data_IF_669075746912
#
_entry.id   IF_669075746912
#
_cell.length_a   1.000
_cell.length_b   1.000
_cell.length_c   1.000
_cell.angle_alpha   90.00
_cell.angle_beta   90.00
_cell.angle_gamma   90.00
#
_symmetry.space_group_name_H-M   'P 1'
#
loop_
_entity.id
_entity.type
_entity.pdbx_description
1 polymer ?
#
# COMPACT_ATOMS: atom_id res chain seq x y z
N UNK A 1 11.97 21.89 -1.28
CA UNK A 1 12.06 21.83 -2.94
C UNK A 1 13.88 20.90 -3.04
N UNK A 2 15.07 20.74 -2.80
CA UNK A 2 15.95 20.24 -2.48
C UNK A 2 16.08 18.79 -2.15
N UNK A 3 15.52 18.61 -1.42
CA UNK A 3 15.31 16.90 -1.07
C UNK A 3 14.70 16.05 -2.24
N UNK A 4 13.16 16.85 -2.40
CA UNK A 4 12.48 16.32 -3.40
C UNK A 4 13.10 15.97 -5.53
N UNK A 5 14.44 16.80 -5.33
CA UNK A 5 14.94 16.53 -6.60
C UNK A 5 16.17 15.29 -6.94
N UNK A 6 16.20 15.03 -5.23
CA UNK A 6 17.08 13.87 -5.08
C UNK A 6 16.57 12.34 -5.31
N UNK A 7 15.10 12.37 -5.10
CA UNK A 7 14.76 11.49 -5.35
C UNK A 7 14.71 10.81 -6.82
N UNK A 8 15.05 9.29 -6.91
CA UNK A 8 15.46 8.86 -8.03
C UNK A 8 14.14 8.97 -9.13
N UNK A 9 14.04 8.87 -10.02
CA UNK A 9 12.96 9.39 -11.07
C UNK A 9 11.91 8.34 -11.27
N UNK A 10 12.69 7.28 -11.07
CA UNK A 10 11.45 6.04 -10.99
C UNK A 10 10.99 5.30 -9.34
N UNK A 11 11.19 6.09 -8.64
CA UNK A 11 10.80 6.17 -7.10
C UNK A 11 9.82 7.42 -6.71
N UNK A 12 8.72 6.91 -6.68
CA UNK A 12 7.70 7.41 -5.39
C UNK A 12 7.34 7.15 -4.31
N UNK A 13 7.85 8.48 -3.56
CA UNK A 13 7.56 8.05 -2.33
C UNK A 13 5.39 9.04 -2.12
N UNK A 14 4.95 8.04 -1.08
CA UNK A 14 3.48 8.60 -0.80
C UNK A 14 3.29 7.99 0.50
N UNK A 15 1.63 8.27 0.76
CA UNK A 15 1.53 7.61 2.16
C UNK A 15 0.18 7.14 2.56
N UNK A 16 -0.13 5.94 2.89
CA UNK A 16 -1.36 4.81 2.76
C UNK A 16 -2.23 5.47 2.63
N UNK A 17 -2.61 6.91 3.51
CA UNK A 17 -3.67 7.46 3.38
C UNK A 17 -3.54 8.90 3.96
N UNK A 18 -3.85 10.11 3.43
CA UNK A 18 -3.94 11.46 3.41
C UNK A 18 -4.78 12.37 4.18
N UNK A 19 -5.81 11.64 5.18
CA UNK A 19 -6.81 12.41 5.87
C UNK A 19 -6.30 12.67 7.51
N UNK A 20 -5.12 13.08 7.76
CA UNK A 20 -4.41 13.20 9.25
C UNK A 20 -4.42 14.83 9.52
N UNK A 21 -5.15 15.12 10.68
CA UNK A 21 -5.06 16.05 10.76
C UNK A 21 -3.47 17.02 11.86
N UNK A 22 -2.95 15.93 12.28
CA UNK A 22 -1.65 16.05 12.84
C UNK A 22 -0.56 16.76 11.85
N UNK A 23 -0.89 16.22 10.52
CA UNK A 23 -0.24 16.58 9.50
C UNK A 23 -0.12 18.54 9.22
N UNK A 24 -0.58 19.16 9.78
CA UNK A 24 -1.03 20.97 9.53
C UNK A 24 0.13 21.32 10.03
N UNK A 25 0.84 22.44 9.48
CA UNK A 25 1.80 22.91 9.53
C UNK A 25 3.03 22.26 8.67
N UNK A 26 2.70 21.02 8.10
CA UNK A 26 4.28 20.34 7.80
C UNK A 26 3.42 19.81 5.65
N UNK A 27 2.41 18.82 5.96
CA UNK A 27 1.77 19.04 4.32
C UNK A 27 0.57 19.91 4.42
N UNK A 28 -0.02 19.90 5.01
CA UNK A 28 -1.04 21.10 5.13
C UNK A 28 -1.27 22.88 5.93
N UNK A 29 -1.29 23.76 5.27
CA UNK A 29 -1.07 24.56 5.05
C UNK A 29 -1.54 25.30 6.85
N UNK A 30 -3.03 24.74 6.83
CA UNK A 30 -3.73 24.59 7.94
C UNK A 30 -4.51 23.38 8.52
N UNK A 31 -4.98 23.45 9.79
CA UNK A 31 -5.73 22.48 10.31
C UNK A 31 -6.66 22.51 9.36
N UNK A 32 -7.48 21.23 8.45
CA UNK A 32 -9.02 21.59 8.57
C UNK A 32 -10.08 20.92 9.72
N UNK A 33 -11.25 21.72 9.01
CA UNK A 33 -12.48 21.26 9.75
C UNK A 33 -13.57 20.37 9.29
N UNK A 34 -13.55 18.76 9.61
CA UNK A 34 -13.99 18.04 9.02
C UNK A 34 -13.30 16.72 8.01
N UNK A 35 -13.41 15.92 7.14
CA UNK A 35 -13.45 15.49 6.50
C UNK A 35 -12.60 15.43 5.43
N UNK A 36 -13.07 16.56 4.75
CA UNK A 36 -12.57 17.46 3.41
C UNK A 36 -11.79 16.86 2.23
N UNK A 37 -11.53 15.38 1.48
CA UNK A 37 -10.37 14.44 1.39
C UNK A 37 -10.06 14.83 0.17
N UNK A 38 -11.21 15.40 -0.88
CA UNK A 38 -10.33 16.15 -2.23
C UNK A 38 -9.38 17.25 -1.82
N UNK A 39 -10.09 18.19 -0.76
CA UNK A 39 -9.15 19.21 -0.79
C UNK A 39 -7.70 18.95 0.01
N UNK A 40 -7.81 17.90 1.17
CA UNK A 40 -6.48 17.45 1.47
C UNK A 40 -5.60 16.95 0.68
N UNK A 41 -6.12 16.43 -0.48
CA UNK A 41 -5.83 15.70 -1.53
C UNK A 41 -4.83 16.49 -2.83
N UNK A 42 -5.01 17.80 -2.98
CA UNK A 42 -4.93 18.61 -3.48
C UNK A 42 -3.73 19.49 -2.74
N UNK A 43 -3.80 19.58 -1.61
CA UNK A 43 -2.45 20.29 -0.94
C UNK A 43 -1.27 19.12 -0.74
N UNK A 44 -1.53 17.95 -0.56
CA UNK A 44 -0.74 16.66 -0.45
C UNK A 44 -0.19 16.16 -2.00
N UNK A 45 -0.54 16.16 -2.89
CA UNK A 45 -0.16 16.10 -3.91
C UNK A 45 1.12 17.64 -4.55
N UNK A 46 0.72 18.74 -3.57
CA UNK A 46 1.35 20.10 -3.76
C UNK A 46 2.97 19.61 -3.00
N UNK A 47 3.12 18.61 -1.83
CA UNK A 47 3.89 18.58 -1.05
C UNK A 47 5.56 17.73 -2.32
N UNK A 48 6.08 18.38 -1.38
CA UNK A 48 7.76 18.31 -2.80
C UNK A 48 7.94 16.62 -2.84
N UNK A 49 8.09 16.14 -1.75
CA UNK A 49 8.26 14.70 -1.39
C UNK A 49 7.23 13.64 -2.01
N UNK A 50 6.25 13.70 -1.90
CA UNK A 50 4.98 12.96 -1.95
C UNK A 50 4.81 13.01 -3.82
N UNK A 51 4.85 11.78 -4.35
CA UNK A 51 4.79 11.72 -5.82
C UNK A 51 4.18 9.84 -6.24
N UNK A 52 2.99 9.58 -5.66
CA UNK A 52 1.52 9.28 -4.74
C UNK A 52 0.68 9.18 -3.83
N UNK A 53 0.24 8.13 -3.50
CA UNK A 53 -0.82 8.36 -2.52
C UNK A 53 -1.81 6.80 -2.51
N UNK A 54 -1.92 6.41 -1.10
CA UNK A 54 -2.71 5.29 -1.19
C UNK A 54 -4.08 5.70 -0.76
N UNK A 55 -4.82 5.12 -1.01
CA UNK A 55 -6.44 4.93 -1.52
C UNK A 55 -6.73 3.40 -0.41
N UNK A 56 -6.40 3.59 1.14
CA UNK A 56 -6.61 2.40 2.26
C UNK A 56 -7.44 2.38 2.30
N UNK A 57 -8.97 3.68 2.20
CA UNK A 57 -10.38 3.25 2.80
C UNK A 57 -11.16 2.54 1.82
N UNK A 58 -10.49 2.28 0.49
CA UNK A 58 -10.74 1.17 -0.64
C UNK A 58 -11.24 -0.13 -0.38
N UNK A 59 -10.16 -0.44 0.83
CA UNK A 59 -9.98 -1.85 1.67
C UNK A 59 -11.38 -1.92 2.10
N UNK A 60 -12.41 -1.37 2.95
CA UNK A 60 -13.19 -1.13 3.64
C UNK A 60 -14.49 -1.39 2.75
N UNK A 61 -14.90 -0.40 1.82
CA UNK A 61 -15.94 -0.18 0.40
C UNK A 61 -14.90 0.62 -0.99
N UNK A 62 -15.10 0.31 -1.77
CA UNK A 62 -15.01 0.92 -3.08
C UNK A 62 -15.65 1.82 -3.50
N UNK A 63 -14.69 3.16 -3.15
CA UNK A 63 -14.61 4.32 -3.56
C UNK A 63 -16.17 4.32 -4.40
N UNK A 64 -17.11 5.83 -4.68
CA UNK A 64 -17.67 5.49 -5.79
C UNK A 64 -17.34 6.54 -7.18
N UNK A 65 -17.78 6.88 -8.23
CA UNK A 65 -16.97 7.31 -9.15
C UNK A 65 -17.63 8.74 -8.91
N UNK A 66 -18.61 9.31 -7.91
CA UNK A 66 -18.10 10.47 -7.67
C UNK A 66 -17.21 10.91 -6.87
N UNK A 67 -16.90 10.42 -5.74
CA UNK A 67 -15.52 10.55 -4.70
C UNK A 67 -14.43 10.40 -5.95
N UNK A 68 -14.23 9.32 -6.89
CA UNK A 68 -12.91 9.08 -8.02
C UNK A 68 -13.10 10.18 -8.62
N UNK A 69 -14.10 11.00 -9.43
CA UNK A 69 -13.97 12.01 -10.12
C UNK A 69 -13.57 13.48 -9.30
N UNK A 70 -14.15 13.19 -8.25
CA UNK A 70 -13.74 14.58 -7.15
C UNK A 70 -12.04 14.69 -6.45
N UNK A 71 -11.67 13.32 -6.46
CA UNK A 71 -9.84 12.74 -6.71
C UNK A 71 -9.44 13.14 -7.54
N UNK A 72 -9.42 12.69 -8.64
CA UNK A 72 -9.21 13.23 -9.72
C UNK A 72 -9.04 14.66 -10.23
N UNK A 73 -10.41 15.44 -9.98
CA UNK A 73 -9.72 17.07 -9.99
C UNK A 73 -9.25 17.65 -9.19
N UNK A 74 -8.83 16.93 -7.73
CA UNK A 74 -7.65 17.46 -7.30
C UNK A 74 -6.10 16.91 -7.54
N UNK A 75 -6.06 15.98 -8.12
CA UNK A 75 -4.55 15.99 -8.33
C UNK A 75 -4.20 16.16 -9.83
N UNK A 76 -2.80 16.15 -9.86
CA UNK A 76 -2.29 16.66 -11.20
C UNK A 76 -2.21 15.62 -12.07
N UNK A 77 -2.14 15.77 -13.00
CA UNK A 77 -2.31 14.79 -14.45
C UNK A 77 -1.39 13.46 -13.75
N UNK A 78 -1.42 12.52 -14.41
CA UNK A 78 -0.52 11.31 -13.82
C UNK A 78 0.21 10.78 -12.52
N UNK A 79 -0.70 11.33 -11.94
CA UNK A 79 -0.38 11.37 -10.49
C UNK A 79 -0.71 9.79 -9.65
N UNK A 80 -0.01 9.13 -9.13
CA UNK A 80 -0.71 7.54 -9.35
C UNK A 80 -1.26 7.35 -8.02
N UNK A 81 -2.16 6.83 -7.85
CA UNK A 81 -3.23 5.91 -6.44
C UNK A 81 -2.79 4.92 -6.33
N UNK A 82 -2.04 4.41 -5.53
CA UNK A 82 -2.41 2.77 -4.97
C UNK A 82 -3.57 2.32 -4.46
N UNK A 83 -4.42 2.08 -5.15
CA UNK A 83 -5.53 1.69 -4.25
C UNK A 83 -5.62 -0.10 -3.61
N UNK A 84 -6.10 -0.11 -2.47
CA UNK A 84 -6.40 -1.63 -1.72
C UNK A 84 -7.45 -2.01 -1.82
N UNK A 85 -7.60 -3.17 -2.71
CA UNK A 85 -9.06 -4.06 -3.29
C UNK A 85 -9.92 -4.12 -1.64
N UNK A 86 -10.83 -4.13 -2.48
CA UNK A 86 -12.08 -4.44 -1.36
C UNK A 86 -11.93 -5.76 -0.60
N UNK A 87 -12.10 -5.49 0.24
CA UNK A 87 -11.43 -7.07 1.16
C UNK A 87 -12.63 -8.02 1.08
N UNK A 88 -13.68 -7.68 0.39
CA UNK A 88 -14.76 -8.69 -0.11
C UNK A 88 -14.40 -9.67 -1.05
N UNK A 89 -13.14 -9.00 -2.24
CA UNK A 89 -12.20 -10.10 -2.72
C UNK A 89 -11.35 -10.90 -2.06
N UNK A 90 -10.70 -10.32 -1.30
CA UNK A 90 -9.58 -11.06 -0.57
C UNK A 90 -9.85 -11.53 0.71
N UNK A 91 -10.42 -11.73 1.55
CA UNK A 91 -11.14 -12.12 2.95
C UNK A 91 -11.43 -13.76 2.27
N UNK A 92 -11.16 -14.70 2.99
CA UNK A 92 -11.92 -15.75 2.65
C UNK A 92 -12.82 -15.97 3.41
N UNK A 93 -12.72 -15.07 4.82
CA UNK A 93 -13.49 -14.99 5.85
C UNK A 93 -13.68 -13.22 6.40
N UNK A 94 -15.39 -13.42 6.66
CA UNK A 94 -15.22 -12.20 7.31
C UNK A 94 -15.00 -11.98 8.32
N UNK A 95 -14.11 -10.87 8.64
CA UNK A 95 -13.78 -10.95 10.21
C UNK A 95 -14.91 -10.35 11.04
N UNK A 96 -14.58 -9.94 12.46
CA UNK A 96 -15.93 -10.07 13.44
C UNK A 96 -16.04 -8.31 13.41
N UNK A 97 -15.84 -7.53 11.91
CA UNK A 97 -15.96 -6.18 12.07
C UNK A 97 -17.32 -5.90 11.76
N UNK A 98 -17.87 -5.10 12.63
CA UNK A 98 -19.63 -4.48 13.28
C UNK A 98 -20.15 -4.28 10.98
N UNK A 99 -19.41 -4.12 10.70
CA UNK A 99 -20.22 -3.60 9.26
C UNK A 99 -20.06 -4.63 8.44
N UNK A 100 -19.55 -5.98 8.47
CA UNK A 100 -20.62 -6.71 8.76
C UNK A 100 -21.58 -7.75 9.06
N UNK A 101 -22.15 -7.75 10.27
CA UNK A 101 -23.27 -7.65 10.59
C UNK A 101 -23.37 -9.23 11.00
N UNK A 102 -24.55 -9.94 10.35
CA UNK A 102 -24.55 -11.24 10.37
C UNK A 102 -23.94 -11.99 9.51
N UNK A 103 -23.16 -11.52 8.55
CA UNK A 103 -21.55 -12.03 8.20
C UNK A 103 -20.75 -12.19 8.83
N UNK A 104 -20.70 -11.90 9.46
CA UNK A 104 -18.96 -11.73 10.50
C UNK A 104 -18.68 -13.20 10.91
N UNK A 105 -17.75 -13.49 10.68
CA UNK A 105 -17.58 -14.95 11.21
C UNK A 105 -17.76 -16.11 9.94
N UNK A 106 -18.57 -15.69 9.17
CA UNK A 106 -18.95 -16.94 7.90
C UNK A 106 -18.12 -16.48 7.00
N UNK A 107 -17.70 -17.71 6.23
CA UNK A 107 -17.33 -17.69 5.38
C UNK A 107 -17.48 -16.71 4.19
N UNK A 108 -16.52 -15.91 3.25
CA UNK A 108 -17.35 -14.97 2.18
C UNK A 108 -17.28 -16.15 0.56
N UNK A 109 -18.67 -16.19 0.24
CA UNK A 109 -18.57 -16.59 -1.32
C UNK A 109 -17.84 -15.85 -2.09
N UNK A 110 -17.64 -14.38 -1.94
CA UNK A 110 -16.97 -13.62 -3.35
C UNK A 110 -15.50 -13.97 -3.06
N UNK A 111 -14.91 -14.85 -2.23
CA UNK A 111 -13.55 -15.04 -2.21
C UNK A 111 -12.79 -14.76 -3.18
N UNK A 112 -12.30 -14.02 -3.90
CA UNK A 112 -11.45 -14.21 -5.77
C UNK A 112 -12.60 -14.17 -6.59
N UNK A 113 -13.44 -13.79 -6.15
CA UNK A 113 -14.30 -13.40 -7.21
C UNK A 113 -14.32 -12.21 -8.26
N UNK A 114 -13.57 -12.29 -9.23
CA UNK A 114 -13.33 -12.04 -10.84
C UNK A 114 -14.27 -11.37 -11.13
N UNK A 115 -15.24 -11.40 -11.69
CA UNK A 115 -16.60 -10.17 -11.83
C UNK A 115 -17.28 -9.31 -10.81
N UNK A 116 -17.16 -9.76 -9.99
CA UNK A 116 -17.24 -8.69 -8.59
C UNK A 116 -16.04 -7.75 -8.42
N UNK A 117 -14.90 -8.27 -8.66
CA UNK A 117 -13.86 -7.25 -8.44
C UNK A 117 -14.15 -6.26 -10.30
N UNK A 118 -14.24 -6.78 -11.53
CA UNK A 118 -14.28 -5.80 -12.20
C UNK A 118 -15.72 -5.60 -12.13
N UNK A 119 -16.67 -5.37 -11.82
CA UNK A 119 -17.70 -4.49 -11.79
C UNK A 119 -17.75 -3.39 -10.38
N UNK A 120 -17.11 -4.00 -9.53
CA UNK A 120 -17.65 -2.97 -8.34
C UNK A 120 -16.48 -2.84 -8.21
N UNK A 121 -15.71 -3.20 -8.31
CA UNK A 121 -13.94 -2.47 -8.30
C UNK A 121 -13.26 -1.05 -9.05
N UNK A 122 -13.11 -2.46 -10.67
CA UNK A 122 -12.61 -1.87 -11.47
C UNK A 122 -13.63 -0.74 -12.22
N UNK A 123 -14.98 -1.31 -12.56
CA UNK A 123 -15.41 -0.25 -13.48
C UNK A 123 -15.58 1.30 -12.92
N UNK A 124 -15.99 1.65 -11.87
CA UNK A 124 -15.66 2.83 -11.29
C UNK A 124 -13.99 3.49 -11.89
N UNK A 125 -13.29 2.67 -11.66
CA UNK A 125 -11.50 3.52 -11.89
C UNK A 125 -11.69 3.59 -13.32
N UNK A 126 -12.04 2.52 -14.32
CA UNK A 126 -11.91 2.58 -15.66
C UNK A 126 -12.53 3.83 -15.95
N UNK A 127 -14.15 4.14 -15.49
CA UNK A 127 -14.68 5.02 -16.27
C UNK A 127 -14.14 6.16 -15.53
N UNK A 128 -13.84 7.02 -14.61
CA UNK A 128 -13.63 8.19 -14.08
C UNK A 128 -11.90 8.44 -12.98
N UNK A 129 -11.24 7.31 -13.37
CA UNK A 129 -9.91 7.43 -12.73
C UNK A 129 -9.03 6.96 -12.83
N UNK A 130 -8.69 6.55 -14.23
CA UNK A 130 -7.82 5.58 -15.03
C UNK A 130 -6.65 6.24 -14.80
N UNK A 131 -6.41 7.64 -15.37
CA UNK A 131 -4.82 8.56 -15.52
C UNK A 131 -4.12 8.37 -14.06
N UNK A 132 -5.36 7.96 -12.86
CA UNK A 132 -4.58 7.53 -11.59
C UNK A 132 -4.28 6.59 -11.01
N UNK A 133 -4.86 5.53 -11.81
CA UNK A 133 -4.96 4.10 -11.36
C UNK A 133 -3.63 3.75 -11.12
N UNK A 134 -2.81 3.57 -10.30
CA UNK A 134 -1.22 3.67 -10.23
C UNK A 134 -1.15 1.87 -10.11
N UNK A 135 -1.89 1.44 -9.24
CA UNK A 135 -1.86 -0.06 -8.78
C UNK A 135 -2.99 -0.57 -7.99
N UNK A 136 -3.74 -1.42 -8.30
CA UNK A 136 -4.78 -2.09 -7.28
C UNK A 136 -3.54 -3.52 -6.31
N UNK A 137 -3.91 -3.41 -5.02
CA UNK A 137 -3.18 -3.99 -3.74
C UNK A 137 -3.85 -5.16 -3.62
N UNK A 138 -4.49 -6.19 -3.99
CA UNK A 138 -5.47 -7.04 -3.14
C UNK A 138 -4.29 -7.74 -1.69
N UNK A 139 -4.56 -6.79 -0.52
CA UNK A 139 -3.81 -7.61 0.82
C UNK A 139 -4.90 -8.44 1.33
N UNK A 140 -4.11 -9.76 1.66
CA UNK A 140 -4.80 -10.68 2.10
C UNK A 140 -4.18 -11.01 3.40
N UNK A 141 -4.82 -10.34 4.36
CA UNK A 141 -5.14 -10.38 5.91
C UNK A 141 -4.43 -12.29 6.58
N UNK A 142 -3.69 -11.96 7.41
CA UNK A 142 -3.26 -13.00 8.09
C UNK A 142 -4.79 -14.10 7.79
N UNK A 143 -4.47 -15.45 7.50
CA UNK A 143 -5.20 -16.36 7.39
C UNK A 143 -4.49 -17.69 8.51
N UNK A 144 -5.62 -18.25 9.00
CA UNK A 144 -5.46 -19.21 10.28
C UNK A 144 -6.14 -20.24 10.73
N UNK A 145 -5.37 -21.27 11.38
CA UNK A 145 -6.52 -22.44 11.18
C UNK A 145 -6.78 -23.43 9.69
N UNK A 146 -7.98 -23.30 9.82
CA UNK A 146 -8.55 -24.29 8.44
C UNK A 146 -9.25 -22.93 7.39
N UNK A 147 -8.81 -21.81 7.53
CA UNK A 147 -8.57 -20.70 6.70
C UNK A 147 -7.67 -20.56 6.13
N UNK A 148 -6.59 -21.04 6.39
CA UNK A 148 -4.95 -21.29 5.85
C UNK A 148 -4.88 -22.00 4.79
N UNK A 149 -4.55 -21.96 3.61
CA UNK A 149 -4.64 -23.13 2.45
C UNK A 149 -3.31 -23.35 2.31
N UNK A 150 -3.26 -24.98 1.92
CA UNK A 150 -1.67 -25.31 1.66
C UNK A 150 -1.35 -24.28 0.63
N UNK A 151 0.04 -24.33 -0.06
CA UNK A 151 0.71 -23.40 -0.95
C UNK A 151 0.00 -23.78 -1.94
N UNK A 152 0.18 -25.28 -2.29
CA UNK A 152 -0.27 -25.46 -3.62
C UNK A 152 -1.91 -25.18 -3.94
N UNK A 153 -2.91 -25.25 -2.73
CA UNK A 153 -4.18 -24.65 -2.84
C UNK A 153 -4.14 -23.14 -3.49
N UNK A 154 -3.52 -22.01 -2.39
CA UNK A 154 -3.13 -20.90 -2.97
C UNK A 154 -2.59 -20.94 -4.30
N UNK A 155 -1.72 -21.22 -4.34
CA UNK A 155 -1.20 -21.31 -5.78
C UNK A 155 -2.22 -21.40 -7.03
N UNK A 156 -2.90 -22.27 -6.69
CA UNK A 156 -4.38 -22.72 -7.83
C UNK A 156 -5.14 -21.70 -7.86
N UNK A 157 -5.57 -21.36 -6.86
CA UNK A 157 -7.19 -20.48 -6.38
C UNK A 157 -6.23 -18.96 -7.03
N UNK A 158 -5.12 -18.61 -6.39
CA UNK A 158 -4.92 -17.22 -7.25
C UNK A 158 -4.27 -17.01 -8.72
N UNK A 159 -3.99 -18.42 -9.00
CA UNK A 159 -3.82 -18.06 -10.50
C UNK A 159 -5.03 -18.46 -11.18
N UNK A 160 -6.11 -18.85 -10.92
CA UNK A 160 -7.33 -19.36 -11.64
C UNK A 160 -8.40 -18.02 -11.80
N UNK A 161 -7.86 -16.66 -10.27
CA UNK A 161 -8.43 -15.50 -10.58
C UNK A 161 -7.82 -14.42 -11.11
N UNK A 162 -6.08 -14.67 -11.10
CA UNK A 162 -5.74 -13.63 -11.95
C UNK A 162 -5.28 -13.97 -13.96
N UNK A 163 -6.28 -15.02 -13.92
CA UNK A 163 -6.28 -15.01 -15.29
C UNK A 163 -7.26 -14.80 -15.73
N UNK A 164 -8.82 -14.23 -14.99
CA UNK A 164 -9.72 -13.83 -14.83
C UNK A 164 -9.75 -12.00 -15.20
N UNK A 165 -8.96 -11.59 -14.41
CA UNK A 165 -8.76 -10.23 -14.76
C UNK A 165 -8.21 -9.54 -15.58
N UNK A 166 -8.89 -8.33 -15.96
CA UNK A 166 -8.09 -7.50 -16.97
C UNK A 166 -6.69 -6.76 -16.61
N UNK A 167 -5.94 -7.34 -18.20
CA UNK A 167 -4.61 -7.17 -18.07
C UNK A 167 -3.65 -5.68 -18.36
N UNK A 168 -4.95 -4.23 -17.94
CA UNK A 168 -4.52 -3.30 -18.65
C UNK A 168 -4.94 -2.12 -17.48
N UNK A 169 -4.49 -2.96 -16.17
CA UNK A 169 -4.42 -2.21 -15.31
C UNK A 169 -3.43 -3.39 -14.26
N UNK A 170 -2.32 -2.26 -13.47
CA UNK A 170 -1.34 -3.01 -12.47
C UNK A 170 -2.10 -3.40 -11.58
N UNK A 171 -1.92 -4.71 -10.72
CA UNK A 171 -2.30 -5.42 -9.31
C UNK A 171 -0.56 -5.76 -8.79
N UNK A 172 -0.58 -5.67 -7.23
CA UNK A 172 0.13 -6.35 -6.92
C UNK A 172 -0.14 -7.27 -5.67
N UNK A 173 0.44 -7.78 -5.11
CA UNK A 173 -0.26 -9.29 -3.95
C UNK A 173 0.67 -8.84 -2.68
N UNK A 174 -0.25 -8.81 -1.68
CA UNK A 174 0.42 -8.48 -0.24
C UNK A 174 -0.10 -9.47 0.26
N UNK A 175 0.84 -10.60 0.57
CA UNK A 175 0.88 -11.29 2.00
C UNK A 175 0.70 -11.00 2.91
N UNK A 176 0.12 -11.77 4.23
CA UNK A 176 0.15 -11.58 5.78
C UNK A 176 0.73 -12.92 6.44
N UNK A 177 0.81 -13.96 5.61
CA UNK A 177 1.10 -15.14 5.70
C UNK A 177 2.47 -15.56 5.15
N UNK A 178 3.29 -15.62 6.23
CA UNK A 178 5.24 -15.70 5.55
C UNK A 178 5.12 -17.09 5.03
N UNK A 179 4.18 -17.80 5.67
CA UNK A 179 3.82 -19.23 4.69
C UNK A 179 3.56 -19.59 3.30
N UNK A 180 3.18 -18.43 3.29
CA UNK A 180 2.77 -18.48 1.57
C UNK A 180 3.67 -17.81 0.94
N UNK A 181 5.18 -16.99 1.26
CA UNK A 181 6.20 -16.79 0.28
C UNK A 181 6.58 -17.62 -0.13
N UNK A 182 6.51 -18.46 -1.20
CA UNK A 182 6.92 -19.60 -1.84
C UNK A 182 7.08 -19.20 -3.41
N UNK A 183 8.32 -19.88 -3.65
CA UNK A 183 8.49 -20.07 -5.08
C UNK A 183 7.84 -19.98 -6.24
N UNK A 184 6.94 -20.78 -6.03
CA UNK A 184 5.58 -20.97 -6.36
C UNK A 184 4.36 -20.05 -6.46
N UNK A 185 4.29 -18.84 -5.28
CA UNK A 185 3.76 -18.33 -5.52
C UNK A 185 4.41 -16.98 -6.15
N UNK A 186 5.63 -16.94 -6.24
CA UNK A 186 6.77 -15.76 -7.35
C UNK A 186 6.56 -16.34 -8.58
N UNK A 187 6.30 -17.49 -8.82
CA UNK A 187 5.60 -18.14 -10.08
C UNK A 187 4.75 -17.45 -11.18
N UNK A 188 3.62 -17.84 -10.16
CA UNK A 188 2.33 -17.17 -10.15
C UNK A 188 2.43 -15.67 -11.09
N UNK A 189 3.17 -14.99 -9.59
CA UNK A 189 2.98 -13.49 -10.19
C UNK A 189 3.64 -13.50 -11.35
N UNK A 190 4.57 -13.82 -12.08
CA UNK A 190 5.68 -13.31 -12.65
C UNK A 190 5.05 -13.69 -14.01
N UNK A 191 3.99 -14.81 -13.59
CA UNK A 191 3.29 -15.58 -15.31
C UNK A 191 2.16 -14.24 -15.42
N UNK A 192 1.65 -13.86 -14.21
CA UNK A 192 0.78 -12.53 -14.56
C UNK A 192 1.37 -10.96 -14.54
N UNK A 193 2.53 -11.22 -14.42
CA UNK A 193 3.01 -9.72 -14.71
C UNK A 193 2.47 -8.76 -13.48
N UNK A 194 2.22 -9.58 -11.88
CA UNK A 194 1.46 -9.29 -10.78
C UNK A 194 2.72 -8.98 -9.76
N UNK A 195 2.81 -7.73 -9.50
CA UNK A 195 4.23 -7.45 -8.58
C UNK A 195 3.75 -7.87 -7.05
N UNK A 196 5.21 -8.62 -6.40
CA UNK A 196 4.74 -8.77 -5.03
C UNK A 196 4.70 -7.23 -4.10
N UNK A 197 4.23 -6.77 -3.02
CA UNK A 197 4.51 -6.17 -2.37
C UNK A 197 5.25 -6.40 -0.94
N UNK A 198 6.53 -5.54 -0.98
CA UNK A 198 6.89 -5.63 0.07
C UNK A 198 6.11 -5.05 1.58
N UNK A 199 6.17 -5.21 1.99
CA UNK A 199 5.87 -4.72 3.35
C UNK A 199 6.17 -5.05 5.23
N UNK A 200 6.59 -4.29 5.89
CA UNK A 200 7.02 -4.03 7.55
C UNK A 200 5.24 -4.66 8.23
N UNK A 201 4.77 -6.02 8.43
CA UNK A 201 3.91 -6.60 8.91
C UNK A 201 4.25 -7.38 10.16
N UNK A 202 4.16 -7.24 11.12
CA UNK A 202 3.86 -7.82 12.40
C UNK A 202 4.67 -9.23 12.26
N UNK A 203 4.08 -10.13 12.08
CA UNK A 203 4.08 -11.40 11.52
C UNK A 203 4.97 -12.05 10.58
N UNK A 204 5.68 -10.87 9.40
CA UNK A 204 6.27 -10.78 8.01
C UNK A 204 7.78 -10.85 7.98
N UNK A 205 8.52 -11.80 7.47
CA UNK A 205 9.61 -11.22 7.20
C UNK A 205 9.71 -10.17 7.01
N UNK A 206 10.87 -9.57 7.28
CA UNK A 206 11.68 -7.13 7.19
C UNK A 206 11.35 -7.79 5.74
N UNK A 207 11.26 -6.58 5.15
CA UNK A 207 11.80 -6.06 3.53
C UNK A 207 12.53 -6.27 3.28
N UNK A 208 14.14 -6.21 3.72
CA UNK A 208 15.49 -7.08 3.66
C UNK A 208 15.41 -8.27 3.89
N UNK A 209 14.40 -9.53 4.05
CA UNK A 209 14.58 -10.50 4.08
C UNK A 209 13.33 -10.78 2.49
N UNK A 210 12.65 -10.23 2.57
CA UNK A 210 11.68 -10.02 1.20
C UNK A 210 12.53 -10.30 0.13
N UNK A 211 13.69 -8.64 0.09
CA UNK A 211 14.27 -8.48 -1.16
C UNK A 211 15.43 -9.82 -1.32
N UNK A 212 16.09 -10.48 -0.42
CA UNK A 212 16.28 -11.55 -0.44
C UNK A 212 15.42 -12.63 -1.28
N UNK A 213 14.89 -12.88 -1.07
CA UNK A 213 13.55 -13.68 -2.41
C UNK A 213 14.08 -13.58 -4.23
N UNK A 214 14.82 -14.83 -4.65
CA UNK A 214 14.30 -13.89 -6.00
C UNK A 214 13.35 -13.68 -6.76
N UNK A 215 12.50 -14.26 -6.58
CA UNK A 215 11.24 -13.88 -7.37
C UNK A 215 10.23 -12.92 -6.97
N UNK A 216 10.50 -11.68 -6.02
CA UNK A 216 9.99 -10.65 -5.88
C UNK A 216 9.96 -9.40 -6.51
N UNK A 217 10.43 -9.42 -7.56
CA UNK A 217 10.32 -8.09 -8.71
C UNK A 217 9.92 -8.57 -9.47
N UNK A 218 8.60 -9.57 -9.18
CA UNK A 218 7.55 -10.33 -10.87
C UNK A 218 7.09 -9.83 -11.86
N UNK A 219 7.25 -7.58 -11.48
CA UNK A 219 6.21 -7.06 -12.85
C UNK A 219 7.34 -6.03 -12.98
N UNK A 220 7.19 -5.14 -14.12
CA UNK A 220 8.06 -3.72 -14.45
C UNK A 220 7.57 -2.96 -13.45
N UNK A 221 7.25 -2.80 -12.47
CA UNK A 221 6.90 -2.10 -10.94
C UNK A 221 6.87 -2.76 -10.16
N UNK A 222 7.50 -2.32 -8.75
CA UNK A 222 7.01 -3.13 -7.35
C UNK A 222 6.24 -1.74 -7.03
N UNK A 223 5.77 -2.56 -5.52
CA UNK A 223 4.71 -1.88 -4.59
C UNK A 223 5.38 -2.39 -3.13
N UNK A 224 5.82 -1.00 -2.07
CA UNK A 224 5.91 -1.57 -1.22
C UNK A 224 5.33 -0.56 0.60
N UNK A 225 5.21 -1.18 1.15
CA UNK A 225 4.47 -0.86 2.06
C UNK A 225 5.37 -0.59 3.66
N UNK A 226 5.18 0.28 4.02
CA UNK A 226 6.44 0.77 5.48
C UNK A 226 4.81 0.93 6.35
N UNK A 227 4.38 -0.21 7.23
CA UNK A 227 3.11 -0.38 8.15
C UNK A 227 3.62 -0.31 9.17
N UNK A 228 4.05 -0.96 10.12
CA UNK A 228 4.45 -1.35 11.55
C UNK A 228 5.71 -2.03 11.59
N UNK A 229 6.03 -1.91 12.93
CA UNK A 229 7.43 -3.31 13.57
C UNK A 229 6.90 -3.95 13.62
N UNK A 230 7.89 -5.49 13.87
CA UNK A 230 7.46 -6.37 14.18
C UNK A 230 7.48 -6.36 15.74
N UNK A 231 6.37 -7.38 16.04
CA UNK A 231 6.22 -7.09 17.50
C UNK A 231 4.57 -5.89 17.97
N UNK A 232 4.45 -4.88 17.62
CA UNK A 232 3.44 -3.86 17.48
C UNK A 232 2.47 -4.34 17.13
N UNK A 233 1.30 -4.61 18.10
CA UNK A 233 -0.15 -4.67 17.81
C UNK A 233 -0.70 -3.36 17.41
N UNK A 234 -1.54 -2.84 16.35
CA UNK A 234 -2.04 -2.37 15.40
C UNK A 234 -2.47 -1.62 16.32
N UNK A 235 -3.26 -1.57 17.70
CA UNK A 235 -4.23 -0.39 18.04
C UNK A 235 -3.33 0.21 19.61
N UNK A 236 -1.91 -0.85 19.30
CA UNK A 236 -0.87 0.11 20.68
C UNK A 236 -0.18 1.16 19.47
N UNK A 237 -0.19 0.91 17.94
CA UNK A 237 0.22 1.73 17.57
C UNK A 237 -0.19 3.67 17.42
N UNK A 238 -1.46 2.48 17.40
CA UNK A 238 -2.87 4.00 17.25
C UNK A 238 -2.80 5.02 18.46
N UNK A 239 -2.55 4.41 19.94
CA UNK A 239 -2.67 5.16 20.86
C UNK A 239 -1.01 6.03 20.73
N UNK A 240 -0.16 5.32 20.57
CA UNK A 240 1.18 5.70 20.99
C UNK A 240 1.37 7.15 20.19
N UNK A 241 0.91 6.76 19.04
CA UNK A 241 1.64 7.63 17.71
C UNK A 241 0.23 8.87 17.29
N UNK A 242 -0.89 8.57 17.93
CA UNK A 242 -1.81 9.90 17.70
C UNK A 242 -1.49 11.03 18.52
N UNK A 243 -1.45 12.57 17.67
CA UNK A 243 -2.37 12.41 16.46
C UNK A 243 -1.24 12.35 15.48
N UNK A 244 -0.17 11.96 15.45
CA UNK A 244 0.40 11.39 14.36
C UNK A 244 1.37 12.56 13.63
N UNK A 245 1.67 13.89 14.58
CA UNK A 245 2.59 15.09 14.31
C UNK A 245 3.76 14.97 14.15
N UNK A 246 4.25 14.07 14.75
CA UNK A 246 6.08 13.79 14.53
C UNK A 246 6.41 12.32 14.70
N UNK A 247 7.52 12.10 14.64
CA UNK A 247 8.02 10.39 14.48
C UNK A 247 8.49 10.63 15.98
N UNK A 248 7.80 9.69 16.46
CA UNK A 248 7.90 8.92 18.39
C UNK A 248 8.86 7.91 18.36
N UNK A 249 8.97 6.89 17.50
CA UNK A 249 9.45 5.70 17.46
C UNK A 249 10.36 5.29 15.86
N UNK A 250 11.17 5.92 15.71
CA UNK A 250 12.11 5.64 14.45
C UNK A 250 12.87 4.24 14.51
N UNK A 251 12.75 3.87 13.45
CA UNK A 251 12.54 2.52 13.19
C UNK A 251 13.84 2.37 11.52
N UNK A 252 14.94 2.17 12.31
CA UNK A 252 16.07 2.56 11.43
C UNK A 252 16.10 1.04 10.09
N UNK A 253 15.86 0.00 11.13
CA UNK A 253 16.07 -1.16 10.24
C UNK A 253 15.24 -0.75 8.83
N UNK A 254 13.92 -0.42 9.14
CA UNK A 254 12.83 -0.46 7.94
C UNK A 254 13.25 0.58 7.50
N UNK A 255 13.98 1.55 7.66
CA UNK A 255 14.26 2.69 6.42
C UNK A 255 15.47 2.46 6.23
N UNK A 256 16.45 1.34 6.92
CA UNK A 256 17.76 0.78 5.45
C UNK A 256 17.25 -0.48 4.49
N UNK A 257 16.40 -0.93 4.86
CA UNK A 257 15.48 -2.11 3.93
C UNK A 257 15.09 -1.19 2.96
N UNK A 258 14.38 -0.36 3.52
CA UNK A 258 13.36 0.54 2.05
C UNK A 258 14.61 1.48 1.06
N UNK A 259 15.37 1.87 1.39
CA UNK A 259 16.67 2.54 1.10
C UNK A 259 17.73 1.37 0.21
N UNK A 260 17.77 0.40 0.93
CA UNK A 260 18.20 -1.07 0.34
C UNK A 260 16.99 -1.61 -1.01
N UNK A 261 15.77 -1.33 -0.93
CA UNK A 261 14.48 -1.48 -2.00
C UNK A 261 14.60 -0.71 -2.89
N UNK A 262 14.55 0.60 -2.88
CA UNK A 262 15.52 2.20 -3.87
C UNK A 262 16.68 1.98 -4.45
N UNK A 263 17.72 0.97 -3.60
CA UNK A 263 19.14 0.57 -4.53
C UNK A 263 18.61 -0.23 -5.51
N UNK A 264 17.78 -1.26 -5.06
CA UNK A 264 17.58 -2.42 -6.30
C UNK A 264 16.85 -2.17 -7.70
N UNK A 265 15.94 -1.19 -7.02
CA UNK A 265 15.12 -0.47 -8.11
C UNK A 265 15.92 0.45 -9.18
N UNK A 266 16.81 1.35 -8.61
CA UNK A 266 17.38 2.34 -9.31
C UNK A 266 18.24 1.53 -10.49
N UNK A 267 18.79 0.31 -10.33
CA UNK A 267 19.69 -0.46 -10.88
C UNK A 267 18.57 -1.66 -11.82
N UNK A 268 17.27 -1.96 -11.82
CA UNK A 268 15.97 -2.22 -12.68
C UNK A 268 15.65 -1.01 -13.41
N UNK A 269 14.95 -1.73 -14.59
CA UNK A 269 14.13 -0.65 -15.18
C UNK A 269 12.88 -0.29 -14.89
N UNK A 270 12.32 -0.59 -13.39
CA UNK A 270 11.30 -0.81 -12.92
C UNK A 270 10.40 0.55 -12.15
N UNK A 271 9.07 0.64 -11.96
CA UNK A 271 9.16 1.79 -11.04
C UNK A 271 8.44 1.30 -9.61
N UNK A 272 9.33 1.98 -8.78
CA UNK A 272 8.43 1.82 -7.04
C UNK A 272 7.50 2.67 -6.68
N UNK A 273 6.38 2.32 -6.29
CA UNK A 273 5.61 2.79 -5.70
C UNK A 273 5.49 2.60 -4.14
N UNK A 274 5.83 3.33 -3.16
CA UNK A 274 6.74 3.28 -1.57
C UNK A 274 5.71 3.97 -0.67
N UNK A 275 4.84 3.43 -0.43
CA UNK A 275 4.03 4.07 0.99
C UNK A 275 4.24 3.87 1.91
N UNK A 276 4.23 4.74 2.90
CA UNK A 276 4.59 4.87 4.31
C UNK A 276 3.21 5.10 5.29
N UNK A 277 3.25 4.12 6.14
CA UNK A 277 2.15 4.27 7.29
C UNK A 277 2.28 5.17 8.47
N UNK A 278 2.13 6.21 8.97
CA UNK A 278 1.79 6.64 9.85
C UNK A 278 2.20 5.85 11.23
N UNK A 279 1.78 4.67 11.58
CA UNK A 279 1.95 3.82 12.60
C UNK A 279 3.50 2.94 12.43
N UNK A 280 3.97 3.18 11.45
CA UNK A 280 5.47 2.67 11.28
C UNK A 280 6.01 3.25 12.47
N UNK A 281 6.25 4.88 12.67
CA UNK A 281 7.27 5.72 13.30
C UNK A 281 6.05 6.89 14.08
N UNK A 282 5.14 6.96 13.73
CA UNK A 282 4.26 8.33 14.22
C UNK A 282 4.33 9.05 13.25
N UNK A 283 4.84 9.51 12.19
CA UNK A 283 4.62 10.41 10.76
C UNK A 283 5.43 9.97 9.71
N UNK A 284 4.23 9.88 8.68
CA UNK A 284 4.76 9.53 7.88
C UNK A 284 5.42 10.45 6.89
N UNK A 285 5.31 11.61 7.12
CA UNK A 285 5.92 12.80 6.33
C UNK A 285 6.97 13.01 6.69
N UNK A 286 7.44 12.52 8.06
CA UNK A 286 8.76 13.15 8.81
C UNK A 286 9.61 11.64 8.15
N UNK A 287 9.17 10.20 7.93
CA UNK A 287 9.77 9.09 7.83
C UNK A 287 10.24 9.47 6.29
N UNK A 288 9.39 9.61 5.32
CA UNK A 288 9.43 9.78 3.67
C UNK A 288 10.79 11.25 3.94
N UNK A 289 10.59 11.96 4.72
CA UNK A 289 11.99 12.89 4.44
C UNK A 289 12.95 12.69 5.22
N UNK A 290 13.22 11.79 6.06
CA UNK A 290 14.13 11.13 6.22
C UNK A 290 15.03 9.76 5.21
N UNK A 291 14.45 9.52 4.84
CA UNK A 291 14.48 8.35 3.39
C UNK A 291 14.99 9.52 2.41
N UNK A 292 14.59 10.74 1.75
CA UNK A 292 14.56 11.31 1.00
C UNK A 292 15.98 12.36 1.01
N UNK A 293 16.61 12.10 2.72
CA UNK A 293 17.42 12.89 3.33
C UNK A 293 18.80 11.84 3.15
N UNK A 294 18.78 10.64 3.22
CA UNK A 294 19.66 9.81 3.02
C UNK A 294 19.95 9.59 2.16
N UNK A 295 19.11 9.51 1.07
CA UNK A 295 19.32 9.52 -0.63
C UNK A 295 20.01 10.75 -1.18
N UNK A 296 20.30 11.84 -0.09
CA UNK A 296 21.04 12.82 -0.86
C UNK A 296 22.72 13.37 -0.15
N UNK A 297 22.49 11.42 0.21
CA UNK A 297 24.23 11.34 1.55
C UNK A 297 23.71 12.58 2.19
N UNK A 298 22.78 12.76 3.14
CA UNK A 298 22.67 13.49 4.59
C UNK A 298 22.94 12.16 5.45
N UNK A 299 23.53 12.57 6.52
CA UNK A 299 23.35 11.31 7.69
C UNK A 299 22.02 11.47 8.09
N UNK A 300 21.05 10.60 8.32
CA UNK A 300 20.07 10.39 9.52
C UNK A 300 19.75 11.19 10.55
N UNK A 301 18.79 12.12 10.18
CA UNK A 301 18.54 12.84 11.00
C UNK A 301 17.96 12.51 12.43
N UNK A 302 18.74 11.48 13.88
CA UNK A 302 18.59 10.62 14.60
C UNK A 302 18.46 12.13 15.71
N UNK A 303 16.69 12.50 15.73
CA UNK A 303 15.90 13.18 16.54
C UNK A 303 14.90 12.57 17.12
#
# INVERSE_FOLDING_TARGET
MALGRRIPPNVRFGTSTWTYDGWAGEVYHRPYRGAQPARRLEEYARYPLFRAVGIDSAFYDPPSEEVLAEYARALPPGFPCVSKVWDRITARRFNQDARWGNLAGLRNPDFLNADLFKEAVLGPYARVFRDHAGAFVFEFQAMRGKDLPSSAQWVDELDAFLQQVPRDFRYAVELRNPELLTEAHGAVLTRHSVAHVFNSWNEMPSIGEQLDLPWTFSARFTVARGLLRPGRAYADAVKLFEPYDRIRDPQPGVRQDLLRLVSEVVRRPIEALILVNNRLEGNAPGTIRALAAALAGGEPEVS
#
